data_IF_401433656843
#
_entry.id   IF_401433656843
#
_cell.length_a   1.000
_cell.length_b   1.000
_cell.length_c   1.000
_cell.angle_alpha   90.00
_cell.angle_beta   90.00
_cell.angle_gamma   90.00
#
_symmetry.space_group_name_H-M   'P 1'
#
loop_
_entity.id
_entity.type
_entity.pdbx_description
1 polymer ?
#
# COMPACT_ATOMS: atom_id res chain seq x y z
N UNK A 1 -17.99 -13.74 -5.08
CA UNK A 1 -16.96 -13.32 -4.59
C UNK A 1 -16.14 -13.67 -5.71
N UNK A 2 -15.28 -12.40 -5.97
CA UNK A 2 -13.98 -12.87 -7.07
C UNK A 2 -12.90 -13.87 -6.66
N UNK A 3 -12.49 -14.43 -7.79
CA UNK A 3 -11.06 -15.32 -7.16
C UNK A 3 -9.83 -14.43 -6.83
N UNK A 4 -9.21 -15.01 -5.83
CA UNK A 4 -8.00 -13.98 -5.22
C UNK A 4 -7.33 -13.44 -6.65
N UNK A 5 -6.51 -12.48 -6.63
CA UNK A 5 -4.99 -12.08 -7.60
C UNK A 5 -4.19 -12.47 -7.44
N UNK A 6 -3.66 -13.21 -8.35
CA UNK A 6 -1.92 -13.97 -7.89
C UNK A 6 -0.85 -12.43 -8.95
N UNK A 7 0.39 -13.51 -9.26
CA UNK A 7 1.17 -12.49 -9.54
C UNK A 7 0.96 -12.28 -11.42
N UNK A 8 0.35 -13.47 -12.01
CA UNK A 8 0.14 -12.89 -13.19
C UNK A 8 -0.85 -12.31 -13.81
N UNK A 9 -2.13 -11.67 -12.28
CA UNK A 9 -3.27 -11.09 -13.05
C UNK A 9 -2.37 -9.58 -12.46
N UNK A 10 -1.93 -9.77 -11.49
CA UNK A 10 -1.72 -8.36 -11.00
C UNK A 10 -0.80 -7.58 -12.35
N UNK A 11 0.22 -8.16 -12.67
CA UNK A 11 0.70 -7.36 -14.12
C UNK A 11 -0.16 -7.68 -15.44
N UNK A 12 -1.15 -8.21 -15.32
CA UNK A 12 -2.02 -7.57 -16.74
C UNK A 12 -2.98 -6.71 -16.21
N UNK A 13 -3.36 -6.27 -14.59
CA UNK A 13 -3.88 -5.46 -14.50
C UNK A 13 -3.31 -4.38 -14.75
N UNK A 14 -1.83 -4.04 -14.13
CA UNK A 14 -1.30 -3.02 -14.08
C UNK A 14 -1.09 -2.84 -16.07
N UNK A 15 -0.68 -3.34 -16.81
CA UNK A 15 -0.37 -3.45 -18.31
C UNK A 15 -2.37 -2.76 -18.63
N UNK A 16 -2.91 -3.15 -18.03
CA UNK A 16 -4.80 -3.01 -18.53
C UNK A 16 -4.58 -1.28 -18.61
N UNK A 17 -4.33 -0.97 -16.73
CA UNK A 17 -4.50 0.41 -16.28
C UNK A 17 -3.08 1.24 -17.53
N UNK A 18 -2.60 1.06 -17.41
CA UNK A 18 -1.20 1.69 -18.56
C UNK A 18 -1.64 2.17 -19.95
N UNK A 19 -1.86 1.25 -20.26
CA UNK A 19 -2.58 1.20 -21.66
C UNK A 19 -4.15 1.93 -21.74
N UNK A 20 -4.88 1.66 -20.96
CA UNK A 20 -6.30 2.68 -20.65
C UNK A 20 -6.51 3.99 -20.44
N UNK A 21 -5.12 4.07 -19.66
CA UNK A 21 -5.16 5.91 -18.78
C UNK A 21 -4.96 6.41 -20.06
N UNK A 22 -5.65 7.75 -20.77
CA UNK A 22 -5.31 8.99 -21.60
C UNK A 22 -4.96 10.05 -21.75
N UNK A 23 -3.49 10.13 -20.30
CA UNK A 23 -2.93 10.96 -20.37
C UNK A 23 -1.90 10.34 -19.34
N UNK A 24 -0.63 11.06 -18.48
CA UNK A 24 0.76 11.13 -17.44
C UNK A 24 -0.67 11.42 -16.55
N UNK A 25 -0.06 9.78 -15.09
CA UNK A 25 -0.08 10.00 -13.65
C UNK A 25 0.71 9.21 -13.36
N UNK A 26 0.01 9.19 -11.68
CA UNK A 26 0.80 7.79 -11.42
C UNK A 26 -0.07 7.25 -10.50
N UNK A 27 0.11 5.98 -10.08
CA UNK A 27 -0.35 4.83 -9.44
C UNK A 27 0.01 4.06 -8.54
N UNK A 28 -0.29 4.43 -6.84
CA UNK A 28 0.44 3.85 -6.40
C UNK A 28 0.16 2.32 -5.91
N UNK A 29 0.35 1.52 -5.89
CA UNK A 29 0.09 -0.21 -5.13
C UNK A 29 0.42 -0.10 -3.75
N UNK A 30 -0.89 -0.39 -3.09
CA UNK A 30 -0.87 -0.77 -1.78
C UNK A 30 -1.13 -2.19 -0.67
N UNK A 31 -0.63 -2.01 0.12
CA UNK A 31 -0.97 -3.45 0.44
C UNK A 31 -0.68 -4.85 0.10
N UNK A 32 -1.78 -6.01 -0.37
CA UNK A 32 -1.44 -7.00 -0.78
C UNK A 32 -1.01 -7.17 -2.33
N UNK A 33 -1.33 -5.73 -3.18
CA UNK A 33 -0.88 -5.79 -4.33
C UNK A 33 0.72 -5.58 -4.05
N UNK A 34 1.24 -4.96 -3.40
CA UNK A 34 2.57 -4.41 -2.90
C UNK A 34 3.32 -5.65 -2.94
N UNK A 35 2.72 -6.40 -1.76
CA UNK A 35 2.73 -7.69 -1.85
C UNK A 35 3.25 -9.12 -2.50
N UNK A 36 2.40 -8.89 -3.47
CA UNK A 36 2.40 -9.94 -4.74
C UNK A 36 3.35 -9.81 -5.59
N UNK A 37 3.81 -8.14 -5.94
CA UNK A 37 5.00 -7.93 -6.74
C UNK A 37 6.16 -7.57 -6.46
N UNK A 38 6.49 -7.59 -4.87
CA UNK A 38 7.76 -8.10 -4.26
C UNK A 38 7.70 -9.05 -4.04
N UNK A 39 6.60 -10.17 -4.21
CA UNK A 39 7.03 -11.90 -4.48
C UNK A 39 6.99 -12.26 -2.92
N UNK A 40 6.51 -11.71 -2.26
CA UNK A 40 6.61 -12.34 -0.79
C UNK A 40 4.99 -12.54 -0.84
N UNK A 41 4.27 -12.43 -1.40
CA UNK A 41 2.68 -13.60 -1.39
C UNK A 41 2.47 -14.02 -2.94
N UNK A 42 2.02 -15.25 -2.79
CA UNK A 42 1.14 -15.60 -4.22
C UNK A 42 0.19 -15.52 -4.34
N UNK A 43 -0.59 -14.79 -3.76
CA UNK A 43 -2.25 -14.04 -3.30
C UNK A 43 -2.53 -13.11 -2.77
N UNK A 44 -3.69 -11.82 -3.09
CA UNK A 44 -4.71 -10.84 -2.50
C UNK A 44 -5.81 -10.99 -2.54
N UNK A 45 -6.86 -10.57 -2.09
CA UNK A 45 -8.60 -11.24 -2.26
C UNK A 45 -8.68 -9.73 -3.14
N UNK A 46 -7.70 -8.62 -2.91
CA UNK A 46 -8.32 -7.13 -3.13
C UNK A 46 -7.06 -6.48 -4.08
N UNK A 47 -7.03 -5.71 -4.83
CA UNK A 47 -5.96 -4.60 -4.75
C UNK A 47 -6.04 -3.18 -4.79
N UNK A 48 -5.65 -2.72 -3.55
CA UNK A 48 -5.67 -1.15 -3.49
C UNK A 48 -4.75 -0.60 -3.87
N UNK A 49 -5.28 1.00 -4.97
CA UNK A 49 -4.60 1.77 -5.50
C UNK A 49 -4.48 3.43 -4.90
N UNK A 50 -3.41 4.10 -4.87
CA UNK A 50 -3.79 5.45 -4.52
C UNK A 50 -3.51 5.81 -6.05
N UNK A 51 -3.84 6.71 -6.77
CA UNK A 51 -3.91 7.22 -7.92
C UNK A 51 -3.33 8.91 -7.62
N UNK A 52 -2.35 9.44 -7.13
CA UNK A 52 -1.32 11.18 -7.20
C UNK A 52 -0.45 11.60 -7.91
N UNK A 53 -0.85 12.07 -9.23
CA UNK A 53 -1.50 12.70 -9.72
C UNK A 53 -2.67 11.79 -10.45
N UNK A 54 -3.81 12.08 -10.67
CA UNK A 54 -4.53 11.00 -10.89
C UNK A 54 -4.34 11.22 -12.69
N UNK A 55 -4.13 9.95 -13.01
CA UNK A 55 -4.58 9.84 -14.71
C UNK A 55 -5.41 10.03 -15.47
N UNK A 56 -5.58 11.01 -16.56
CA UNK A 56 -7.21 10.81 -17.54
C UNK A 56 -7.25 9.30 -17.63
N UNK A 57 -8.98 9.39 -17.96
CA UNK A 57 -9.26 8.13 -17.98
C UNK A 57 -9.16 7.20 -17.28
N UNK A 58 -8.70 6.91 -16.00
CA UNK A 58 -8.36 6.05 -15.23
C UNK A 58 -9.84 5.23 -14.83
N UNK A 59 -10.74 5.67 -14.24
CA UNK A 59 -11.63 5.62 -13.63
C UNK A 59 -12.48 4.48 -14.54
N UNK A 60 -12.94 4.89 -15.72
CA UNK A 60 -12.94 4.26 -16.57
C UNK A 60 -12.49 2.75 -17.00
N UNK A 61 -11.41 2.95 -16.78
CA UNK A 61 -10.19 1.73 -17.69
C UNK A 61 -10.14 0.89 -15.73
N UNK A 62 -10.11 1.53 -14.64
CA UNK A 62 -10.70 0.78 -13.66
C UNK A 62 -12.00 -0.38 -13.63
N UNK A 63 -13.21 0.47 -13.69
CA UNK A 63 -14.59 -0.30 -14.22
C UNK A 63 -14.59 -1.20 -15.14
N UNK A 64 -13.64 -1.14 -16.58
CA UNK A 64 -13.41 -2.26 -17.41
C UNK A 64 -12.62 -3.53 -17.08
N UNK A 65 -11.39 -3.14 -16.36
CA UNK A 65 -10.80 -4.26 -15.98
C UNK A 65 -11.28 -4.93 -14.78
N UNK A 66 -12.20 -4.32 -14.10
CA UNK A 66 -12.36 -4.71 -12.76
C UNK A 66 -13.56 -6.09 -13.44
N UNK A 67 -14.03 -6.22 -14.26
CA UNK A 67 -14.80 -7.08 -15.32
C UNK A 67 -13.68 -8.14 -15.72
N UNK A 68 -12.70 -7.27 -16.67
CA UNK A 68 -12.44 -8.27 -18.07
C UNK A 68 -11.00 -9.62 -17.11
N UNK A 69 -10.61 -8.85 -15.63
CA UNK A 69 -9.89 -9.78 -15.08
C UNK A 69 -10.53 -10.38 -14.35
N UNK A 70 -11.74 -10.05 -13.84
CA UNK A 70 -12.62 -10.41 -12.17
C UNK A 70 -11.31 -10.50 -11.03
N UNK A 71 -11.40 -9.27 -10.66
CA UNK A 71 -10.43 -8.59 -9.75
C UNK A 71 -11.59 -7.44 -9.24
N UNK A 72 -11.00 -7.45 -7.62
CA UNK A 72 -11.47 -6.36 -6.92
C UNK A 72 -10.32 -5.25 -7.06
N UNK A 73 -10.84 -4.24 -7.49
CA UNK A 73 -9.99 -2.94 -6.99
C UNK A 73 -10.53 -1.92 -6.13
N UNK A 74 -10.05 -1.22 -4.92
CA UNK A 74 -10.31 0.00 -4.08
C UNK A 74 -9.35 0.65 -4.34
N UNK A 75 -10.02 2.16 -3.91
CA UNK A 75 -9.41 3.26 -4.18
C UNK A 75 -9.35 3.44 -2.54
N UNK A 76 -7.99 2.47 -2.03
CA UNK A 76 -8.02 2.73 -0.37
C UNK A 76 -6.37 2.92 -0.22
N UNK A 77 -5.78 4.05 0.43
CA UNK A 77 -4.68 3.79 0.77
C UNK A 77 -4.42 4.08 2.33
N UNK A 78 -2.72 4.54 2.79
CA UNK A 78 -2.54 4.95 4.05
C UNK A 78 -3.51 5.76 4.64
N UNK A 79 -3.24 6.92 3.85
CA UNK A 79 -3.70 8.55 4.47
C UNK A 79 -5.47 8.03 4.62
N UNK A 80 -6.00 7.22 3.90
CA UNK A 80 -7.12 7.09 4.41
C UNK A 80 -7.61 6.75 6.01
N UNK A 81 -6.64 6.52 6.62
CA UNK A 81 -6.43 5.81 7.80
C UNK A 81 -5.86 6.01 9.04
N UNK A 82 -4.66 6.72 8.44
CA UNK A 82 -3.56 7.38 9.56
C UNK A 82 -3.70 8.66 8.74
N UNK A 83 -2.90 9.81 9.54
CA UNK A 83 -1.67 10.85 9.22
C UNK A 83 -0.86 10.32 8.14
N UNK A 84 -1.26 11.02 6.60
CA UNK A 84 -0.01 11.03 5.24
C UNK A 84 1.44 11.21 6.34
N UNK A 85 2.35 10.17 5.82
CA UNK A 85 4.27 11.15 6.12
C UNK A 85 4.23 12.05 4.81
N UNK A 86 4.58 13.09 5.04
CA UNK A 86 5.00 14.42 4.09
C UNK A 86 5.43 14.03 3.36
N UNK A 87 6.51 13.02 3.05
CA UNK A 87 7.62 12.89 2.21
C UNK A 87 7.14 11.44 1.43
N UNK A 88 6.17 11.21 1.82
CA UNK A 88 5.41 9.48 1.22
C UNK A 88 5.52 9.18 -0.39
N UNK A 89 5.59 10.40 -1.28
CA UNK A 89 5.17 10.42 -2.45
C UNK A 89 7.16 10.42 -2.91
N UNK A 90 8.06 10.80 -2.45
CA UNK A 90 9.42 10.98 -2.42
C UNK A 90 9.99 9.79 -2.36
N UNK A 91 8.93 8.96 -1.11
CA UNK A 91 9.49 7.69 -0.54
C UNK A 91 8.93 6.38 -1.11
N UNK A 92 8.47 6.88 -1.76
CA UNK A 92 7.49 5.92 -2.83
C UNK A 92 8.10 5.11 -3.79
N UNK A 93 8.52 3.89 -3.74
CA UNK A 93 9.54 3.02 -4.96
C UNK A 93 8.68 2.78 -6.16
N UNK A 94 9.22 3.46 -7.04
CA UNK A 94 9.46 3.03 -8.62
C UNK A 94 8.81 1.80 -8.84
N UNK A 95 8.03 0.98 -9.41
CA UNK A 95 7.94 -0.02 -10.11
C UNK A 95 8.45 -0.31 -11.68
N UNK A 96 7.36 0.40 -12.52
CA UNK A 96 7.57 0.59 -14.00
C UNK A 96 6.71 1.49 -14.09
N UNK A 97 6.88 2.23 -15.77
CA UNK A 97 6.14 2.69 -17.11
C UNK A 97 5.58 2.29 -17.88
N UNK A 98 4.26 1.83 -17.85
CA UNK A 98 3.66 1.76 -18.43
C UNK A 98 2.65 2.63 -19.41
N UNK A 99 2.91 2.92 -20.71
CA UNK A 99 2.17 3.86 -21.48
C UNK A 99 2.98 5.18 -20.99
N UNK A 100 2.05 6.43 -19.96
CA UNK A 100 2.43 7.75 -19.69
C UNK A 100 2.03 7.35 -18.24
N UNK A 101 1.85 6.24 -17.64
CA UNK A 101 1.42 6.28 -16.59
C UNK A 101 2.99 5.90 -15.84
N UNK A 102 3.41 6.18 -14.61
CA UNK A 102 4.21 5.52 -13.72
C UNK A 102 3.63 4.87 -12.29
N UNK A 103 4.09 3.52 -12.08
CA UNK A 103 3.55 2.80 -11.41
C UNK A 103 4.41 2.79 -9.57
N UNK A 104 4.17 2.47 -8.90
CA UNK A 104 5.11 3.01 -7.60
C UNK A 104 4.24 2.15 -6.49
N UNK A 105 5.04 1.48 -5.71
CA UNK A 105 4.44 0.49 -4.33
C UNK A 105 4.48 2.36 -3.67
N UNK A 106 3.45 2.08 -3.14
CA UNK A 106 2.88 3.40 -1.84
C UNK A 106 3.99 3.21 -0.94
N UNK A 107 4.71 4.24 -0.23
CA UNK A 107 5.73 4.17 0.81
C UNK A 107 5.52 3.20 2.02
N UNK A 108 6.43 2.52 2.06
CA UNK A 108 6.55 1.72 3.12
C UNK A 108 6.53 1.53 4.54
N UNK A 109 7.05 2.36 4.86
CA UNK A 109 6.71 2.88 6.45
C UNK A 109 5.35 3.39 6.52
N UNK A 110 4.49 3.61 5.60
CA UNK A 110 3.19 4.15 5.93
C UNK A 110 2.24 3.00 5.59
N UNK A 111 2.48 2.14 4.73
CA UNK A 111 2.00 0.96 5.10
C UNK A 111 2.03 -0.12 5.60
N UNK A 112 3.32 -0.11 6.13
CA UNK A 112 3.65 -1.10 7.77
C UNK A 112 2.56 -0.38 8.63
N UNK A 113 2.97 1.05 9.21
CA UNK A 113 2.35 1.75 10.06
C UNK A 113 0.68 1.23 10.21
N UNK A 114 -0.02 1.76 9.05
CA UNK A 114 -1.32 1.04 8.63
C UNK A 114 -1.95 -0.72 8.83
N UNK A 115 -1.46 -1.30 9.01
CA UNK A 115 -0.72 -2.62 9.08
C UNK A 115 -0.62 -2.86 10.38
N UNK A 116 0.44 -2.01 11.02
CA UNK A 116 0.46 -1.94 12.78
C UNK A 116 -0.83 -1.78 13.10
N UNK A 117 -1.29 -0.42 12.67
CA UNK A 117 -3.11 -0.04 13.38
C UNK A 117 -3.95 -0.89 13.48
N UNK A 118 -4.45 -2.16 12.14
CA UNK A 118 -4.75 -3.38 12.28
C UNK A 118 -4.94 -3.95 12.60
N UNK A 119 -3.41 -4.71 13.14
CA UNK A 119 -2.76 -5.93 13.99
C UNK A 119 -3.40 -6.82 13.78
N UNK A 120 -3.65 -7.55 12.36
CA UNK A 120 -4.13 -8.73 12.32
C UNK A 120 -2.57 -9.59 11.95
N UNK A 121 -3.01 -11.18 12.15
CA UNK A 121 -1.71 -12.06 12.26
C UNK A 121 -1.01 -12.03 10.25
N UNK A 122 -2.00 -11.79 9.56
CA UNK A 122 -1.52 -11.04 8.52
C UNK A 122 -0.56 -10.14 7.88
N UNK A 123 -1.02 -8.85 8.75
CA UNK A 123 -0.49 -7.70 8.67
C UNK A 123 0.67 -7.66 9.45
N UNK A 124 1.10 -8.18 10.99
CA UNK A 124 2.23 -8.62 11.40
C UNK A 124 3.20 -9.68 10.07
N UNK A 125 2.84 -10.36 9.73
CA UNK A 125 3.39 -10.77 8.40
C UNK A 125 3.91 -10.12 7.43
N UNK A 126 3.33 -9.41 7.09
CA UNK A 126 3.86 -8.58 5.99
C UNK A 126 4.61 -7.58 6.49
N UNK A 127 4.31 -7.15 7.45
CA UNK A 127 5.54 -5.80 8.18
C UNK A 127 6.97 -6.27 8.36
N UNK A 128 6.71 -7.83 9.17
CA UNK A 128 8.11 -8.48 9.02
C UNK A 128 8.87 -9.07 7.36
N UNK A 129 7.77 -9.31 6.65
CA UNK A 129 8.25 -9.47 5.54
C UNK A 129 8.94 -8.03 4.56
N UNK A 130 8.38 -7.11 4.88
CA UNK A 130 8.92 -5.87 4.16
C UNK A 130 10.03 -5.43 5.73
N UNK A 131 10.31 -5.86 6.19
CA UNK A 131 11.84 -5.38 7.17
C UNK A 131 12.86 -6.26 7.18
N UNK A 132 12.71 -7.95 6.18
CA UNK A 132 13.09 -9.38 6.00
C UNK A 132 13.85 -8.30 4.97
N UNK A 133 12.91 -7.72 3.87
CA UNK A 133 13.80 -7.25 2.30
C UNK A 133 14.36 -5.74 2.56
N UNK A 134 14.41 -5.20 3.52
CA UNK A 134 14.86 -3.77 3.72
C UNK A 134 14.19 -2.56 2.87
N UNK A 135 12.95 -3.29 2.63
CA UNK A 135 11.52 -2.22 2.14
C UNK A 135 11.41 -1.13 2.93
N UNK A 136 11.41 -1.26 4.45
CA UNK A 136 11.25 -0.32 5.43
C UNK A 136 12.87 -0.99 6.64
N UNK A 137 13.32 0.10 7.35
CA UNK A 137 13.99 -0.19 8.52
C UNK A 137 12.84 -0.18 10.11
N UNK A 138 13.42 -0.80 11.07
CA UNK A 138 12.74 -0.78 12.36
C UNK A 138 12.91 1.06 12.95
N UNK A 139 14.01 1.62 12.75
CA UNK A 139 14.44 2.83 12.94
C UNK A 139 13.11 3.27 12.20
N UNK A 140 12.87 3.59 10.66
CA UNK A 140 12.47 4.25 10.06
C UNK A 140 10.74 4.48 10.56
N UNK A 141 10.35 3.18 11.06
CA UNK A 141 8.81 3.10 11.71
C UNK A 141 8.74 3.79 12.59
N UNK A 142 9.89 3.69 13.42
CA UNK A 142 9.91 4.71 15.17
C UNK A 142 9.59 6.17 14.47
N UNK A 143 10.88 6.83 13.76
CA UNK A 143 10.64 7.97 12.97
C UNK A 143 8.98 8.49 12.59
N UNK A 144 8.70 7.37 11.79
CA UNK A 144 7.03 7.22 11.28
C UNK A 144 6.49 7.68 11.95
N UNK A 145 6.12 6.71 13.22
CA UNK A 145 5.26 6.57 14.77
C UNK A 145 5.27 8.19 14.93
N UNK A 146 5.98 8.63 15.18
CA UNK A 146 6.18 9.77 16.28
C UNK A 146 5.68 11.05 15.18
N UNK A 147 5.94 11.04 13.89
CA UNK A 147 5.09 12.29 13.27
C UNK A 147 3.84 11.85 12.86
N UNK A 148 3.52 10.42 13.10
CA UNK A 148 1.86 9.63 12.54
C UNK A 148 1.30 11.15 14.05
N UNK A 149 1.60 10.31 15.99
CA UNK A 149 0.91 10.14 16.93
C UNK A 149 0.68 11.57 17.04
N UNK A 150 1.19 13.02 16.71
CA UNK A 150 0.47 13.83 17.58
C UNK A 150 -0.66 14.29 16.34
N UNK A 151 -0.55 13.84 15.06
CA UNK A 151 -1.68 14.03 14.05
C UNK A 151 -2.74 13.09 14.48
N UNK A 152 -3.03 12.12 15.00
CA UNK A 152 -3.82 11.09 15.19
C UNK A 152 -5.22 11.97 16.17
N UNK A 153 -4.78 12.78 16.45
CA UNK A 153 -6.28 13.99 16.77
C UNK A 153 -7.31 14.36 16.52
N UNK A 154 -6.57 13.91 14.78
CA UNK A 154 -7.82 14.30 13.80
C UNK A 154 -8.53 12.79 13.77
N UNK A 155 -7.81 11.56 13.72
CA UNK A 155 -8.09 10.22 13.45
C UNK A 155 -9.23 9.46 14.91
N UNK A 156 -10.68 9.60 14.49
CA UNK A 156 -10.83 9.66 16.35
C UNK A 156 -11.14 8.09 16.02
N UNK A 157 -11.17 7.36 14.55
CA UNK A 157 -11.42 5.99 14.70
C UNK A 157 -10.26 5.44 15.61
N UNK A 158 -8.83 5.89 15.95
CA UNK A 158 -8.04 5.32 16.26
C UNK A 158 -7.38 6.37 17.73
N UNK A 159 -7.08 4.76 18.32
CA UNK A 159 -7.06 5.31 19.88
C UNK A 159 -5.22 5.16 20.05
N UNK A 160 -4.50 6.53 19.76
CA UNK A 160 -3.45 7.00 19.91
C UNK A 160 -2.13 5.97 20.74
N UNK A 161 -2.64 5.57 22.32
CA UNK A 161 -2.35 4.68 23.18
C UNK A 161 -1.92 3.05 22.71
N UNK A 162 -2.61 3.04 22.57
CA UNK A 162 -3.15 1.15 21.61
C UNK A 162 -2.29 0.97 20.69
N UNK A 163 -2.53 2.11 19.35
CA UNK A 163 -1.80 1.78 17.98
C UNK A 163 0.07 2.50 18.70
N UNK A 164 0.33 3.20 19.87
CA UNK A 164 2.27 3.34 19.84
C UNK A 164 2.24 1.89 20.31
N UNK A 165 1.66 2.03 21.54
CA UNK A 165 2.18 0.56 22.33
C UNK A 165 2.01 -0.97 21.37
N UNK A 166 1.70 -0.85 20.22
CA UNK A 166 1.41 -1.99 19.28
C UNK A 166 2.61 -1.98 18.71
N UNK A 167 2.59 -0.79 17.72
CA UNK A 167 4.04 -0.11 16.79
C UNK A 167 5.02 -0.60 18.31
N UNK A 168 5.38 -0.32 18.99
CA UNK A 168 6.59 -0.69 20.04
C UNK A 168 6.62 -1.81 20.06
N UNK A 169 5.50 -2.58 20.79
CA UNK A 169 5.64 -3.71 20.83
C UNK A 169 6.13 -5.14 19.70
N UNK A 170 6.04 -4.44 18.68
CA UNK A 170 6.36 -5.39 17.64
C UNK A 170 7.80 -4.88 17.09
N UNK A 171 8.19 -4.30 17.09
CA UNK A 171 9.71 -3.43 17.41
C UNK A 171 10.70 -4.04 18.27
N UNK A 172 10.22 -4.15 19.28
CA UNK A 172 10.83 -4.78 20.43
C UNK A 172 10.79 -6.77 20.24
N UNK A 173 9.78 -7.07 19.73
CA UNK A 173 9.44 -8.14 19.26
C UNK A 173 10.73 -8.87 18.10
N UNK A 174 10.95 -7.62 17.40
CA UNK A 174 11.93 -8.08 15.93
C UNK A 174 13.39 -7.63 16.58
N UNK A 175 13.64 -6.92 17.16
CA UNK A 175 14.99 -7.37 18.03
C UNK A 175 16.10 -8.12 18.78
N UNK A 176 14.87 -8.99 19.41
CA UNK A 176 15.25 -10.88 19.14
C UNK A 176 15.28 -11.45 18.76
#
# INVERSE_FOLDING_TARGET
MRPPVDPSKIHRLLEGLGRRAKGPGRIYLVGGASALVEGWRGSTVDVDLKLDPEPAGIFEAIADLKKVLDVNIELAAPDHFLPELPDWRERSVFIERIGEVDFFHYDFRAQALAKLARGHQRDLADVRAMLDRGLVSQEELREAMEEVLPRLIRYPAIDAGSFEARVRMFLEESDG
#
